data_IF_738890083665
#
_entry.id   IF_738890083665
#
_cell.length_a   1.000
_cell.length_b   1.000
_cell.length_c   1.000
_cell.angle_alpha   90.00
_cell.angle_beta   90.00
_cell.angle_gamma   90.00
#
_symmetry.space_group_name_H-M   'P 1'
#
loop_
_entity.id
_entity.type
_entity.pdbx_description
1 polymer ?
#
# COMPACT_ATOMS: atom_id res chain seq x y z
N UNK A 1 -20.86 3.56 20.87
CA UNK A 1 -20.33 4.86 19.39
C UNK A 1 -20.25 4.24 17.67
N UNK A 2 -21.18 4.52 17.47
CA UNK A 2 -21.39 4.60 15.66
C UNK A 2 -20.37 5.23 15.02
N UNK A 3 -19.27 5.45 14.16
CA UNK A 3 -18.64 6.78 13.40
C UNK A 3 -19.53 6.80 12.34
N UNK A 4 -19.48 7.89 11.72
CA UNK A 4 -19.78 8.10 10.77
C UNK A 4 -19.21 7.47 9.25
N UNK A 5 -19.45 7.77 8.26
CA UNK A 5 -18.77 7.09 6.87
C UNK A 5 -17.71 8.58 7.00
N UNK A 6 -18.34 10.02 7.01
CA UNK A 6 -16.89 10.44 6.71
C UNK A 6 -15.62 10.73 7.86
N UNK A 7 -15.95 9.77 9.23
CA UNK A 7 -15.19 10.09 10.17
C UNK A 7 -14.54 8.59 9.69
N UNK A 8 -15.13 7.38 9.37
CA UNK A 8 -14.25 6.31 8.70
C UNK A 8 -12.83 6.50 7.85
N UNK A 9 -13.60 7.51 6.77
CA UNK A 9 -12.74 7.67 5.68
C UNK A 9 -11.37 8.43 6.16
N UNK A 10 -11.73 9.62 7.14
CA UNK A 10 -10.72 10.41 7.53
C UNK A 10 -9.95 9.56 8.68
N UNK A 11 -10.40 8.80 9.37
CA UNK A 11 -9.43 7.43 10.25
C UNK A 11 -8.62 6.56 9.18
N UNK A 12 -9.08 6.28 8.29
CA UNK A 12 -8.82 5.51 6.71
C UNK A 12 -7.41 5.87 6.61
N UNK A 13 -7.52 7.00 6.32
CA UNK A 13 -6.32 8.08 5.24
C UNK A 13 -5.31 8.57 6.52
N UNK A 14 -5.35 8.43 7.76
CA UNK A 14 -4.85 9.11 8.88
C UNK A 14 -3.88 7.92 8.41
N UNK A 15 -4.60 6.60 8.98
CA UNK A 15 -3.83 5.29 9.33
C UNK A 15 -3.01 5.15 8.15
N UNK A 16 -3.35 4.99 6.70
CA UNK A 16 -2.42 4.71 5.43
C UNK A 16 -1.77 5.64 6.04
N UNK A 17 -1.67 7.12 5.79
CA UNK A 17 -0.53 8.04 5.95
C UNK A 17 0.60 7.79 6.74
N UNK A 18 0.01 7.44 8.27
CA UNK A 18 1.08 6.33 9.07
C UNK A 18 1.96 5.18 8.93
N UNK A 19 1.05 4.49 7.72
CA UNK A 19 2.23 3.40 7.47
C UNK A 19 3.06 3.73 6.40
N UNK A 20 2.74 4.88 5.62
CA UNK A 20 3.84 5.12 4.62
C UNK A 20 4.87 6.00 5.66
N UNK A 21 4.46 6.47 6.04
CA UNK A 21 5.65 7.35 7.45
C UNK A 21 6.76 6.50 7.62
N UNK A 22 6.14 5.47 8.27
CA UNK A 22 6.47 4.53 8.88
C UNK A 22 7.46 3.24 7.67
N UNK A 23 7.05 3.00 6.56
CA UNK A 23 7.65 2.15 6.41
C UNK A 23 8.76 2.88 4.84
N UNK A 24 8.51 4.38 4.51
CA UNK A 24 9.24 5.43 4.10
C UNK A 24 10.45 5.23 5.22
N UNK A 25 10.17 5.51 6.31
CA UNK A 25 11.23 6.06 7.07
C UNK A 25 12.16 4.88 6.93
N UNK A 26 12.02 3.78 7.27
CA UNK A 26 12.60 2.25 7.59
C UNK A 26 13.05 2.14 6.00
N UNK A 27 12.53 2.34 5.22
CA UNK A 27 12.95 2.46 3.35
C UNK A 27 14.25 2.73 3.59
N UNK A 28 14.35 4.12 3.87
CA UNK A 28 15.13 5.48 3.65
C UNK A 28 16.33 5.18 4.18
N UNK A 29 16.57 4.59 5.46
CA UNK A 29 17.60 4.03 6.77
C UNK A 29 18.46 2.58 5.79
N UNK A 30 17.19 2.06 5.45
CA UNK A 30 18.13 0.96 4.43
C UNK A 30 18.69 1.31 3.45
N UNK A 31 18.08 2.09 2.55
CA UNK A 31 19.32 2.78 1.66
C UNK A 31 19.66 3.84 1.24
N UNK A 32 19.87 4.42 2.80
CA UNK A 32 20.64 5.87 3.18
C UNK A 32 20.25 6.93 2.43
N UNK A 33 19.22 6.99 2.35
CA UNK A 33 18.34 8.29 2.04
C UNK A 33 16.98 9.05 3.32
N UNK A 34 16.70 10.14 2.73
CA UNK A 34 15.99 11.02 3.86
C UNK A 34 14.96 10.59 3.20
N UNK A 35 13.83 10.10 4.94
CA UNK A 35 12.38 9.93 4.38
C UNK A 35 11.56 10.80 3.86
N UNK A 36 11.97 11.90 3.95
CA UNK A 36 11.08 12.41 2.55
C UNK A 36 11.42 12.83 1.53
N UNK A 37 12.26 11.97 1.16
CA UNK A 37 13.17 11.74 -0.22
C UNK A 37 11.70 11.66 -0.61
N UNK A 38 10.96 12.45 -2.07
CA UNK A 38 10.41 12.07 -3.31
C UNK A 38 10.01 10.64 -3.80
N UNK A 39 11.63 9.86 -4.34
CA UNK A 39 11.65 8.66 -4.60
C UNK A 39 11.06 7.15 -3.96
N UNK A 40 11.46 7.57 -2.73
CA UNK A 40 11.78 6.90 -1.55
C UNK A 40 9.94 7.18 -1.09
N UNK A 41 9.36 8.00 -0.93
CA UNK A 41 7.48 8.12 -0.90
C UNK A 41 6.82 7.53 -1.86
N UNK A 42 7.34 8.02 -3.09
CA UNK A 42 6.65 7.53 -4.16
C UNK A 42 7.07 5.96 -4.59
N UNK A 43 7.69 5.18 -4.07
CA UNK A 43 8.09 3.57 -4.22
C UNK A 43 7.49 3.20 -3.06
N UNK A 44 7.51 3.59 -1.67
CA UNK A 44 6.26 3.32 -0.67
C UNK A 44 4.97 3.37 -1.12
N UNK A 45 4.39 3.92 -1.74
CA UNK A 45 3.02 4.66 -2.05
C UNK A 45 3.06 3.60 -3.31
N UNK A 46 3.64 3.31 -3.82
CA UNK A 46 3.19 2.26 -5.65
C UNK A 46 3.09 1.18 -4.86
N UNK A 47 4.06 0.54 -3.71
CA UNK A 47 4.11 -0.89 -3.22
C UNK A 47 2.45 -1.06 -2.43
N UNK A 48 2.13 0.11 -1.63
CA UNK A 48 1.22 0.15 -0.76
C UNK A 48 -0.10 -0.51 -1.72
N UNK A 49 -0.15 0.85 -2.56
CA UNK A 49 -1.44 0.81 -3.42
C UNK A 49 -1.72 -0.11 -4.52
N UNK A 50 -0.43 -1.26 -4.47
CA UNK A 50 -0.34 -2.37 -5.57
C UNK A 50 -0.91 -3.33 -4.45
N UNK A 51 -0.28 -3.09 -3.11
CA UNK A 51 -0.67 -4.27 -2.32
C UNK A 51 -2.45 -4.25 -2.36
N UNK A 52 -2.60 -3.03 -1.91
CA UNK A 52 -3.93 -2.72 -1.39
C UNK A 52 -4.55 -3.13 -2.38
N UNK A 53 -4.81 -2.69 -3.97
CA UNK A 53 -5.33 -3.14 -4.98
C UNK A 53 -5.50 -4.95 -5.42
N UNK A 54 -4.67 -5.55 -5.07
CA UNK A 54 -4.90 -6.75 -4.96
C UNK A 54 -5.45 -7.61 -4.11
N UNK A 55 -5.43 -7.02 -2.67
CA UNK A 55 -5.96 -7.84 -1.53
C UNK A 55 -7.56 -6.90 -0.86
N UNK A 56 -7.68 -5.71 -1.69
CA UNK A 56 -9.25 -5.47 -0.89
C UNK A 56 -10.49 -6.20 -1.51
N UNK A 57 -11.38 -6.70 -1.02
CA UNK A 57 -12.12 -7.30 -1.58
C UNK A 57 -13.66 -6.57 -2.21
N UNK A 58 -13.22 -6.50 -3.72
CA UNK A 58 -14.30 -6.17 -4.96
C UNK A 58 -14.83 -7.22 -5.61
N UNK A 59 -14.79 -8.18 -4.99
CA UNK A 59 -15.55 -9.93 -5.48
C UNK A 59 -15.93 -10.62 -4.17
N UNK A 60 -17.20 -10.71 -3.57
CA UNK A 60 -17.23 -11.86 -2.59
C UNK A 60 -16.52 -13.21 -3.16
N UNK A 61 -16.05 -13.79 -1.44
CA UNK A 61 -15.74 -15.12 -2.09
C UNK A 61 -14.34 -15.08 -2.08
N UNK A 62 -13.61 -13.80 -1.81
CA UNK A 62 -11.89 -14.20 -2.15
C UNK A 62 -11.37 -15.26 -1.00
N UNK A 63 -10.62 -15.90 -1.16
CA UNK A 63 -9.69 -17.14 -0.51
C UNK A 63 -8.32 -16.20 -0.62
N UNK A 64 -8.20 -16.54 0.95
CA UNK A 64 -6.48 -16.47 1.21
C UNK A 64 -5.32 -16.75 0.06
N UNK A 65 -5.04 -18.00 0.21
CA UNK A 65 -4.47 -18.60 -1.42
C UNK A 65 -4.65 -17.59 -2.69
N UNK A 66 -5.57 -17.22 -3.25
CA UNK A 66 -6.03 -16.51 -4.21
C UNK A 66 -5.19 -14.88 -3.92
N UNK A 67 -5.33 -14.53 -2.73
CA UNK A 67 -5.13 -13.21 -2.37
C UNK A 67 -3.70 -12.89 -2.23
N UNK A 68 -2.67 -14.44 -1.89
CA UNK A 68 -1.18 -14.23 -1.99
C UNK A 68 -0.87 -14.31 -3.51
N UNK A 69 -1.13 -14.86 -4.01
CA UNK A 69 -1.16 -15.04 -5.62
C UNK A 69 -1.48 -13.93 -6.22
N UNK A 70 -2.15 -13.04 -6.16
CA UNK A 70 -2.21 -11.55 -6.55
C UNK A 70 -2.15 -10.82 -6.01
N UNK A 71 -0.99 -10.79 -4.91
CA UNK A 71 -0.15 -9.59 -4.59
C UNK A 71 0.81 -9.96 -4.76
N UNK A 72 1.24 -11.42 -5.17
CA UNK A 72 2.85 -12.00 -5.82
C UNK A 72 2.49 -11.23 -6.53
N UNK A 73 1.68 -11.39 -7.67
CA UNK A 73 1.76 -10.89 -9.64
C UNK A 73 1.73 -9.25 -9.44
N UNK A 74 0.77 -8.38 -8.53
CA UNK A 74 0.69 -7.45 -8.42
C UNK A 74 2.55 -6.89 -8.00
N UNK A 75 2.98 -7.44 -7.22
CA UNK A 75 4.37 -6.90 -7.02
C UNK A 75 5.06 -7.13 -8.49
N UNK A 76 4.84 -8.25 -8.83
CA UNK A 76 6.15 -8.36 -9.92
C UNK A 76 5.64 -7.50 -11.09
N UNK A 77 4.08 -6.84 -11.36
CA UNK A 77 3.72 -6.05 -12.32
C UNK A 77 4.52 -4.63 -11.92
N UNK A 78 4.68 -4.48 -10.58
CA UNK A 78 5.39 -3.31 -10.38
C UNK A 78 6.74 -2.99 -10.63
N UNK A 79 7.43 -4.13 -10.44
CA UNK A 79 8.79 -4.16 -10.41
C UNK A 79 8.47 -4.37 -12.35
N UNK A 80 8.11 -5.07 -13.11
CA UNK A 80 8.03 -4.65 -14.34
C UNK A 80 7.69 -3.60 -14.98
N UNK A 81 7.65 -2.38 -13.88
CA UNK A 81 7.25 -0.92 -14.75
C UNK A 81 5.30 -0.76 -14.78
N UNK A 82 4.65 -1.48 -14.32
CA UNK A 82 3.37 -1.49 -14.48
C UNK A 82 2.29 -1.39 -16.36
N UNK A 83 3.32 -2.10 -17.38
CA UNK A 83 2.85 -2.30 -18.64
C UNK A 83 1.12 -2.54 -18.19
N UNK A 84 0.48 -1.86 -18.96
CA UNK A 84 -0.66 -2.02 -19.48
C UNK A 84 -0.93 -3.00 -20.54
#
# INVERSE_FOLDING_TARGET
MTMEIPELRARAVDELSRTIDVIAEATARRIGRDPGDFAVRNLVGAIIGVILSATMPWAPGHHTADTFARVDAALAHLEAGLPL
#
